data_IF_952227309538
#
_entry.id   IF_952227309538
#
_cell.length_a   1.000
_cell.length_b   1.000
_cell.length_c   1.000
_cell.angle_alpha   90.00
_cell.angle_beta   90.00
_cell.angle_gamma   90.00
#
_symmetry.space_group_name_H-M   'P 1'
#
loop_
_entity.id
_entity.type
_entity.pdbx_description
1 polymer ?
#
# COMPACT_ATOMS: atom_id res chain seq x y z
N UNK A 1 27.41 -38.28 14.31
CA UNK A 1 27.24 -37.25 14.83
C UNK A 1 26.84 -36.94 13.33
N UNK A 2 25.57 -35.63 14.39
CA UNK A 2 24.35 -34.87 13.60
C UNK A 2 23.50 -35.20 12.01
N UNK A 3 23.00 -35.80 12.41
CA UNK A 3 21.49 -35.29 11.45
C UNK A 3 20.82 -34.49 11.67
N UNK A 4 20.64 -33.26 10.48
CA UNK A 4 20.13 -32.45 11.12
C UNK A 4 20.35 -31.69 9.86
N UNK A 5 19.58 -31.79 8.81
CA UNK A 5 19.84 -30.54 7.38
C UNK A 5 18.50 -29.67 7.86
N UNK A 6 19.00 -28.23 7.72
CA UNK A 6 17.90 -27.17 7.92
C UNK A 6 16.76 -27.08 6.85
N UNK A 7 15.49 -26.93 6.71
CA UNK A 7 14.58 -26.93 6.06
C UNK A 7 15.01 -25.29 5.62
N UNK A 8 14.94 -25.31 4.02
CA UNK A 8 14.87 -24.16 3.21
C UNK A 8 13.82 -22.85 3.94
N UNK A 9 14.00 -21.62 4.00
CA UNK A 9 13.47 -20.69 4.98
C UNK A 9 12.31 -20.34 4.05
N UNK A 10 11.68 -20.80 2.88
CA UNK A 10 10.64 -20.15 2.02
C UNK A 10 9.41 -21.06 2.25
N UNK A 11 9.08 -21.49 3.06
CA UNK A 11 7.41 -22.63 3.31
C UNK A 11 7.12 -21.91 5.09
N UNK A 12 6.72 -20.52 5.21
CA UNK A 12 5.98 -20.25 6.24
C UNK A 12 4.83 -20.95 5.50
N UNK A 13 4.50 -22.41 6.58
CA UNK A 13 3.31 -23.08 6.87
C UNK A 13 2.36 -22.06 7.49
N UNK A 14 1.46 -21.65 6.70
CA UNK A 14 0.34 -21.23 7.46
C UNK A 14 -0.85 -21.91 8.05
N UNK A 15 -0.47 -22.19 9.15
CA UNK A 15 -1.01 -22.80 10.12
C UNK A 15 -2.38 -22.48 10.38
N UNK A 16 -3.14 -22.12 9.95
CA UNK A 16 -4.38 -21.49 10.10
C UNK A 16 -4.58 -20.42 10.81
N UNK A 17 -3.36 -19.41 10.46
CA UNK A 17 -3.35 -18.09 10.90
C UNK A 17 -3.70 -16.90 9.24
N UNK A 18 -4.48 -16.05 9.86
CA UNK A 18 -4.87 -15.14 8.62
C UNK A 18 -3.54 -14.35 8.30
N UNK A 19 -3.89 -14.50 6.33
CA UNK A 19 -2.66 -13.75 6.07
C UNK A 19 -3.47 -12.27 6.10
N UNK A 20 -2.67 -11.38 6.87
CA UNK A 20 -2.69 -9.75 6.72
C UNK A 20 -2.10 -8.97 5.66
N UNK A 21 -2.43 -8.04 5.30
CA UNK A 21 -1.97 -6.97 4.17
C UNK A 21 -1.95 -6.04 5.13
N UNK A 22 -0.98 -4.88 4.78
CA UNK A 22 -1.24 -3.15 4.72
C UNK A 22 -0.62 -2.66 4.12
N UNK A 23 -1.78 -2.26 3.10
CA UNK A 23 -1.78 -1.28 2.07
C UNK A 23 -1.62 0.16 2.59
N UNK A 24 -0.19 0.84 2.28
CA UNK A 24 0.08 2.10 2.30
C UNK A 24 -0.09 3.16 0.96
N UNK A 25 -1.33 3.82 1.14
CA UNK A 25 -1.11 4.70 -0.19
C UNK A 25 -0.79 5.99 -0.55
N UNK A 26 -0.01 6.24 -1.25
CA UNK A 26 0.21 7.84 -1.47
C UNK A 26 1.68 8.46 -0.34
N UNK A 27 2.14 9.48 -0.05
CA UNK A 27 3.02 10.17 0.94
C UNK A 27 2.44 9.53 2.66
N UNK A 28 1.59 10.02 2.60
CA UNK A 28 1.29 9.77 4.21
C UNK A 28 0.91 8.03 4.78
N UNK A 29 0.17 7.45 4.10
CA UNK A 29 0.14 5.96 3.79
C UNK A 29 1.74 5.53 3.52
N UNK A 30 2.51 5.74 3.19
CA UNK A 30 3.77 4.86 2.50
C UNK A 30 4.43 5.25 3.82
N UNK A 31 4.52 6.70 4.77
CA UNK A 31 5.30 7.06 5.80
C UNK A 31 4.65 6.16 7.17
N UNK A 32 3.22 5.84 7.11
CA UNK A 32 2.92 5.38 8.09
C UNK A 32 3.27 3.94 7.94
N UNK A 33 3.01 3.03 6.84
CA UNK A 33 3.80 1.47 6.58
C UNK A 33 5.20 1.65 7.11
N UNK A 34 5.84 2.81 6.91
CA UNK A 34 7.07 2.89 6.90
C UNK A 34 8.01 2.98 8.25
N UNK A 35 6.95 3.39 9.06
CA UNK A 35 7.01 3.55 11.05
C UNK A 35 6.92 1.96 11.29
N UNK A 36 5.70 1.93 10.51
CA UNK A 36 5.01 -0.27 11.07
C UNK A 36 6.40 -0.72 10.97
N UNK A 37 7.59 -0.86 9.57
CA UNK A 37 8.16 -1.77 9.29
C UNK A 37 9.04 -1.48 10.32
N UNK A 38 9.59 -0.37 10.37
CA UNK A 38 11.06 0.38 11.56
C UNK A 38 10.06 -0.37 12.91
N UNK A 39 9.49 -0.38 13.28
CA UNK A 39 8.74 -1.05 14.73
C UNK A 39 8.90 -2.46 14.55
N UNK A 40 8.95 -2.83 13.76
CA UNK A 40 9.24 -4.43 13.42
C UNK A 40 8.33 -5.39 13.95
N UNK A 41 6.73 -4.86 13.50
CA UNK A 41 5.82 -5.56 13.21
C UNK A 41 5.78 -6.51 12.51
N UNK A 42 5.16 -7.87 12.85
CA UNK A 42 5.77 -9.34 11.74
C UNK A 42 4.58 -10.04 11.78
N UNK A 43 4.31 -10.68 10.70
CA UNK A 43 2.88 -11.53 10.25
C UNK A 43 1.99 -10.19 9.33
N UNK A 44 2.86 -9.37 8.88
CA UNK A 44 2.28 -8.69 7.92
C UNK A 44 2.85 -8.32 6.63
N UNK A 45 2.26 -8.49 5.67
CA UNK A 45 2.61 -7.76 4.82
C UNK A 45 2.54 -6.54 4.22
N UNK A 46 3.73 -5.95 3.92
CA UNK A 46 3.75 -4.40 3.42
C UNK A 46 3.65 -3.97 2.34
N UNK A 47 2.84 -2.87 2.25
CA UNK A 47 3.02 -2.79 0.55
C UNK A 47 2.90 -0.96 0.68
N UNK A 48 3.95 -0.66 -0.16
CA UNK A 48 4.06 1.00 -0.48
C UNK A 48 3.75 1.52 -1.69
N UNK A 49 2.57 1.84 -2.24
CA UNK A 49 1.82 2.49 -3.41
C UNK A 49 1.89 4.37 -3.30
N UNK A 50 3.00 4.68 -4.65
CA UNK A 50 3.03 6.30 -4.78
C UNK A 50 2.96 5.86 -6.32
N UNK A 51 2.29 7.51 -6.97
CA UNK A 51 3.00 7.87 -8.16
C UNK A 51 4.12 8.56 -8.18
N UNK A 52 4.95 9.20 -6.90
CA UNK A 52 5.78 9.67 -6.59
C UNK A 52 7.04 8.84 -6.78
N UNK A 53 7.78 8.14 -7.50
CA UNK A 53 9.11 7.53 -7.71
C UNK A 53 10.29 7.69 -6.08
N UNK A 54 10.15 8.79 -6.26
CA UNK A 54 11.74 9.85 -5.24
C UNK A 54 10.71 9.31 -3.91
N UNK A 55 10.25 9.32 -3.38
CA UNK A 55 8.98 9.14 -2.13
C UNK A 55 9.07 7.64 -2.27
N UNK A 56 8.84 6.56 -2.89
CA UNK A 56 8.62 5.73 -2.72
C UNK A 56 9.95 4.93 -2.36
N UNK A 57 11.27 5.48 -3.08
CA UNK A 57 12.63 4.42 -3.10
C UNK A 57 13.03 5.11 -1.83
N UNK A 58 12.79 6.14 -1.02
CA UNK A 58 13.17 6.21 0.40
C UNK A 58 12.97 5.71 1.62
N UNK A 59 11.64 4.62 0.85
CA UNK A 59 10.80 3.54 1.81
C UNK A 59 11.80 2.32 2.21
N UNK A 60 11.85 1.66 2.82
CA UNK A 60 12.40 0.54 3.41
C UNK A 60 11.25 -0.63 3.26
N UNK A 61 10.16 -0.43 3.10
CA UNK A 61 9.03 -1.65 3.00
C UNK A 61 9.43 -2.70 1.75
N UNK A 62 8.61 -3.64 2.44
CA UNK A 62 9.83 -4.42 0.97
C UNK A 62 8.99 -4.73 -0.21
N UNK A 63 7.67 -4.56 -0.66
CA UNK A 63 6.75 -4.65 -1.45
C UNK A 63 6.57 -2.71 -2.03
N UNK A 64 7.16 -2.68 -2.69
CA UNK A 64 6.87 -1.27 -3.80
C UNK A 64 6.30 -1.15 -5.39
N UNK A 65 4.95 -0.27 -4.92
CA UNK A 65 4.36 -0.06 -6.13
C UNK A 65 4.40 1.25 -6.69
N UNK A 66 4.93 1.54 -7.70
CA UNK A 66 4.81 2.98 -8.75
C UNK A 66 3.58 2.54 -9.26
N UNK A 67 2.71 3.72 -9.01
CA UNK A 67 1.53 3.87 -9.68
C UNK A 67 1.61 5.02 -10.72
N UNK A 68 0.85 4.41 -12.13
CA UNK A 68 1.16 5.14 -13.08
C UNK A 68 2.53 5.57 -13.79
N UNK A 69 3.36 4.77 -13.81
CA UNK A 69 4.36 4.53 -14.29
C UNK A 69 4.30 4.85 -15.65
N UNK A 70 3.19 4.06 -16.45
CA UNK A 70 3.23 4.27 -17.66
C UNK A 70 2.75 6.02 -17.86
N UNK A 71 2.15 6.52 -17.03
CA UNK A 71 1.58 8.00 -17.64
C UNK A 71 2.23 8.82 -17.18
N UNK A 72 2.68 9.15 -15.78
CA UNK A 72 3.19 10.53 -14.99
C UNK A 72 4.71 10.45 -14.70
N UNK A 73 5.60 9.73 -15.58
CA UNK A 73 6.92 9.40 -15.32
C UNK A 73 7.62 9.23 -13.94
N UNK A 74 6.85 9.34 -12.80
CA UNK A 74 6.86 8.84 -11.67
C UNK A 74 7.32 10.37 -10.67
N UNK A 75 6.61 11.83 -11.32
CA UNK A 75 6.47 13.00 -10.62
C UNK A 75 5.43 13.31 -9.94
N UNK A 76 4.15 11.95 -9.36
CA UNK A 76 3.69 12.40 -8.64
C UNK A 76 2.32 12.93 -9.12
N UNK A 77 1.47 12.58 -8.21
CA UNK A 77 -0.07 13.29 -8.38
C UNK A 77 -0.61 14.90 -8.94
N UNK A 78 0.83 15.22 -8.23
CA UNK A 78 0.38 16.78 -8.00
C UNK A 78 -0.68 17.64 -7.08
N UNK A 79 -1.07 16.70 -6.17
CA UNK A 79 -2.40 16.82 -5.48
C UNK A 79 -3.80 17.15 -6.22
N UNK A 80 -3.76 16.44 -7.15
CA UNK A 80 -5.12 15.96 -8.03
C UNK A 80 -5.04 14.86 -7.76
N UNK A 81 -6.55 14.78 -7.14
CA UNK A 81 -6.89 13.01 -6.62
C UNK A 81 -7.16 12.23 -7.80
N UNK A 82 -7.56 12.89 -8.82
CA UNK A 82 -8.35 12.09 -10.98
C UNK A 82 -6.90 11.76 -11.10
N UNK A 83 -5.71 12.11 -11.38
CA UNK A 83 -4.66 11.84 -11.42
C UNK A 83 -4.21 10.29 -10.79
N UNK A 84 -4.31 10.44 -9.66
CA UNK A 84 -4.05 9.44 -8.18
C UNK A 84 -4.93 8.45 -9.26
N UNK A 85 -6.09 8.75 -9.20
CA UNK A 85 -7.16 7.10 -9.57
C UNK A 85 -7.30 6.76 -10.67
N UNK A 86 -6.98 7.37 -11.55
CA UNK A 86 -6.82 7.05 -13.34
C UNK A 86 -5.22 6.12 -13.17
N UNK A 87 -4.10 6.96 -12.29
CA UNK A 87 -2.49 5.74 -12.24
C UNK A 87 -3.29 4.62 -11.25
N UNK A 88 -3.85 4.19 -10.25
CA UNK A 88 -4.61 2.98 -9.29
C UNK A 88 -4.92 2.43 -10.45
N UNK A 89 -6.08 3.12 -11.21
CA UNK A 89 -7.07 1.92 -12.16
C UNK A 89 -5.88 1.49 -13.38
N UNK A 90 -4.79 2.51 -13.78
CA UNK A 90 -4.50 1.60 -14.62
C UNK A 90 -3.02 0.80 -14.21
N UNK A 91 -3.18 0.56 -13.13
CA UNK A 91 -2.17 -0.96 -12.81
C UNK A 91 -3.10 -1.58 -11.42
N UNK A 92 -4.13 -1.65 -11.89
CA UNK A 92 -5.26 -2.65 -11.37
C UNK A 92 -4.68 -4.09 -11.42
N UNK A 93 -4.09 -4.77 -12.08
CA UNK A 93 -3.26 -5.73 -12.29
C UNK A 93 -2.31 -6.07 -11.56
N UNK A 94 -1.61 -4.91 -10.85
CA UNK A 94 -0.29 -5.15 -10.04
C UNK A 94 -0.91 -5.03 -8.79
N UNK A 95 -1.83 -4.32 -8.16
CA UNK A 95 -2.85 -4.12 -7.16
C UNK A 95 -3.02 -5.35 -7.06
N UNK A 96 -3.87 -6.09 -7.97
CA UNK A 96 -4.23 -7.31 -7.50
C UNK A 96 -3.36 -8.73 -6.97
N UNK A 97 -2.02 -8.49 -7.64
CA UNK A 97 -0.90 -9.57 -7.40
C UNK A 97 -0.96 -9.42 -6.18
N UNK A 98 -0.68 -7.95 -5.40
CA UNK A 98 -0.38 -7.73 -4.00
C UNK A 98 -1.14 -8.06 -3.19
N UNK A 99 -2.05 -8.20 -3.70
CA UNK A 99 -3.17 -8.48 -2.25
C UNK A 99 -3.49 -9.73 -2.64
N UNK A 100 -3.00 -10.68 -3.81
CA UNK A 100 -3.10 -12.20 -3.86
C UNK A 100 -2.68 -13.06 -2.41
N UNK A 101 -3.81 -13.89 -2.30
CA UNK A 101 -3.21 -14.62 -1.48
C UNK A 101 -4.00 -13.41 0.51
N UNK A 102 -4.45 -12.52 0.45
CA UNK A 102 -3.95 -11.81 1.65
C UNK A 102 -6.15 -12.04 2.35
N UNK A 103 -6.28 -12.52 3.47
CA UNK A 103 -7.56 -12.87 3.96
C UNK A 103 -8.27 -11.30 4.32
N UNK A 104 -6.92 -10.52 5.21
CA UNK A 104 -7.56 -9.33 5.21
C UNK A 104 -6.53 -7.95 4.54
N UNK A 105 -7.17 -6.89 4.05
CA UNK A 105 -6.15 -5.62 4.00
C UNK A 105 -6.57 -4.61 4.96
N UNK A 106 -5.50 -4.14 5.42
CA UNK A 106 -5.57 -2.45 5.70
C UNK A 106 -4.84 -1.36 5.05
N UNK A 107 -5.98 -0.65 4.66
CA UNK A 107 -5.41 0.48 3.69
C UNK A 107 -5.12 1.65 4.73
N UNK A 108 -4.07 2.28 4.60
CA UNK A 108 -3.31 3.36 5.26
C UNK A 108 -3.44 4.36 4.20
N UNK A 109 -3.71 5.50 4.30
CA UNK A 109 -3.73 6.93 3.50
C UNK A 109 -3.62 7.79 4.22
N UNK A 110 -3.06 9.20 3.96
CA UNK A 110 -3.81 10.40 4.06
C UNK A 110 -4.45 11.34 3.55
N UNK A 111 -5.89 11.73 3.51
CA UNK A 111 -6.69 12.44 2.53
C UNK A 111 -6.18 13.77 2.54
N UNK A 112 -6.84 14.02 1.33
CA UNK A 112 -6.18 15.67 0.74
C UNK A 112 -5.27 15.83 0.20
N UNK A 113 -4.38 14.76 -0.77
CA UNK A 113 -3.57 14.65 -1.37
C UNK A 113 -3.77 14.35 -2.44
N UNK A 114 -3.40 14.05 -3.90
CA UNK A 114 -3.68 13.72 -5.21
C UNK A 114 -3.13 12.45 -4.91
N UNK A 115 -2.63 11.44 -4.65
CA UNK A 115 -2.45 10.16 -4.68
C UNK A 115 -3.14 8.97 -3.59
N UNK A 116 -2.82 9.56 -2.40
CA UNK A 116 -3.87 8.84 -1.16
C UNK A 116 -5.89 9.44 -1.65
N UNK A 117 -5.81 10.24 -1.91
CA UNK A 117 -7.21 10.56 -2.30
C UNK A 117 -7.68 9.69 -3.45
N UNK A 118 -6.97 10.08 -4.49
CA UNK A 118 -7.22 9.01 -5.67
C UNK A 118 -7.38 7.94 -5.52
N UNK A 119 -6.14 6.96 -5.15
CA UNK A 119 -6.05 5.71 -5.49
C UNK A 119 -6.29 4.63 -4.24
N UNK A 120 -6.72 5.42 -2.95
CA UNK A 120 -7.08 4.76 -2.02
C UNK A 120 -8.05 3.78 -2.15
N UNK A 121 -9.48 4.81 -2.32
CA UNK A 121 -10.87 4.05 -2.99
C UNK A 121 -10.87 2.95 -4.32
N UNK A 122 -9.85 3.12 -4.90
CA UNK A 122 -9.35 2.12 -5.97
C UNK A 122 -8.70 0.76 -5.98
N UNK A 123 -8.04 0.72 -4.51
CA UNK A 123 -7.44 -0.25 -3.75
C UNK A 123 -8.30 -0.88 -3.30
N UNK A 124 -9.24 -0.50 -2.90
CA UNK A 124 -10.42 -0.90 -1.57
C UNK A 124 -11.49 -1.22 -2.56
N UNK A 125 -11.56 -0.98 -3.87
CA UNK A 125 -12.60 -1.45 -4.74
C UNK A 125 -12.02 -3.05 -4.93
N UNK A 126 -10.45 -2.90 -5.80
CA UNK A 126 -10.25 -3.88 -5.64
C UNK A 126 -10.06 -5.31 -4.80
N UNK A 127 -9.85 -5.02 -3.69
CA UNK A 127 -9.70 -5.60 -2.48
C UNK A 127 -10.98 -6.34 -1.97
N UNK A 128 -12.28 -5.88 -2.23
CA UNK A 128 -13.74 -6.08 -2.46
C UNK A 128 -13.81 -7.00 -3.25
N UNK A 129 -13.27 -6.72 -4.27
CA UNK A 129 -13.83 -7.39 -5.44
C UNK A 129 -13.08 -8.83 -5.82
N UNK A 130 -11.93 -8.82 -4.67
CA UNK A 130 -11.35 -10.07 -4.62
C UNK A 130 -11.59 -10.88 -3.42
N UNK A 131 -13.09 -10.32 -2.57
CA UNK A 131 -13.15 -10.90 -1.60
C UNK A 131 -12.28 -11.17 -0.12
N UNK A 132 -11.21 -9.88 -0.31
CA UNK A 132 -10.81 -9.75 0.81
C UNK A 132 -11.17 -8.75 2.08
N UNK A 133 -11.20 -8.87 3.09
CA UNK A 133 -11.85 -8.64 4.47
C UNK A 133 -11.08 -7.01 4.27
N UNK A 134 -11.87 -5.78 4.15
CA UNK A 134 -10.94 -4.56 3.24
C UNK A 134 -11.34 -4.01 4.73
N UNK A 135 -10.53 -3.32 5.12
CA UNK A 135 -10.50 -2.03 6.48
C UNK A 135 -9.92 -0.75 5.94
N UNK A 136 -10.12 0.58 5.86
CA UNK A 136 -9.49 1.33 5.38
C UNK A 136 -9.16 2.35 7.10
N UNK A 137 -7.89 2.78 6.90
CA UNK A 137 -7.81 3.64 8.24
C UNK A 137 -6.98 4.80 7.67
N UNK A 138 -7.72 6.54 7.62
CA UNK A 138 -7.53 7.05 6.98
C UNK A 138 -7.60 8.27 7.83
N UNK A 139 -6.64 9.21 7.81
CA UNK A 139 -6.48 10.71 8.35
C UNK A 139 -6.76 11.95 7.07
N UNK A 140 -7.77 12.46 7.99
CA UNK A 140 -8.39 13.63 7.48
C UNK A 140 -7.26 15.45 7.31
N UNK A 141 -7.39 15.80 6.27
CA UNK A 141 -6.05 17.13 6.67
C UNK A 141 -6.13 17.84 7.59
N UNK A 142 -5.34 18.44 8.22
CA UNK A 142 -4.90 19.57 9.32
C UNK A 142 -5.91 20.72 9.38
N UNK A 143 -6.58 21.60 9.82
CA UNK A 143 -7.50 22.82 9.58
C UNK A 143 -6.09 23.71 8.89
N UNK A 144 -4.93 23.65 9.04
CA UNK A 144 -4.09 24.56 8.88
C UNK A 144 -3.37 24.47 7.25
N UNK A 145 -3.57 22.97 6.90
CA UNK A 145 -3.30 22.86 5.49
C UNK A 145 -3.97 23.49 4.51
N UNK A 146 -5.06 24.20 4.51
CA UNK A 146 -5.72 24.78 3.90
C UNK A 146 -6.68 24.18 3.09
N UNK A 147 -7.98 24.88 3.01
CA UNK A 147 -9.11 24.46 2.52
C UNK A 147 -9.48 23.58 1.19
N UNK A 148 -8.44 24.08 0.48
CA UNK A 148 -8.41 23.32 -1.22
C UNK A 148 -8.12 21.55 -0.52
N UNK A 149 -7.46 21.01 0.66
CA UNK A 149 -7.39 19.63 0.60
C UNK A 149 -8.25 19.31 1.89
N UNK A 150 -9.03 19.81 2.12
CA UNK A 150 -10.98 19.38 2.50
C UNK A 150 -11.63 19.13 2.42
#
# INVERSE_FOLDING_TARGET
MSKYTMPDDNQLQNNGQASFTVFGVGGGGGNAVEHMVQQGIRGVTFVCANTDKQALDRLTAPHKLQLGAKTNRGLGAGANPEVGREAAESDEEAIRALLEHSDMVFITAGMGGGTGTGAAPVVARIAKEMEVLTVAVVTTPFKFEGGKRI
#
